data_IF_534874948963
#
_entry.id   IF_534874948963
#
_cell.length_a   1.000
_cell.length_b   1.000
_cell.length_c   1.000
_cell.angle_alpha   90.00
_cell.angle_beta   90.00
_cell.angle_gamma   90.00
#
_symmetry.space_group_name_H-M   'P 1'
#
loop_
_entity.id
_entity.type
_entity.pdbx_description
1 polymer ?
#
# COMPACT_ATOMS: atom_id res chain seq x y z
N UNK A 1 8.91 25.39 -14.63
CA UNK A 1 9.54 23.80 -13.99
C UNK A 1 9.67 23.03 -15.62
N UNK A 2 10.26 22.53 -16.07
CA UNK A 2 9.76 21.29 -16.96
C UNK A 2 8.71 20.81 -17.27
N UNK A 3 8.38 20.60 -18.57
CA UNK A 3 6.95 20.23 -19.03
C UNK A 3 6.20 18.64 -18.25
N UNK A 4 7.96 18.03 -18.35
CA UNK A 4 7.73 16.54 -18.29
C UNK A 4 9.09 16.33 -16.94
N UNK A 5 8.21 15.06 -16.44
CA UNK A 5 9.20 14.94 -15.43
C UNK A 5 10.21 13.31 -15.80
N UNK A 6 11.32 13.65 -15.43
CA UNK A 6 12.69 12.13 -16.22
C UNK A 6 12.58 11.44 -14.94
N UNK A 7 12.14 10.31 -15.27
CA UNK A 7 11.91 9.23 -14.24
C UNK A 7 12.45 8.18 -14.18
N UNK A 8 13.32 7.26 -13.26
CA UNK A 8 13.88 5.61 -13.50
C UNK A 8 13.44 4.75 -12.56
N UNK A 9 13.41 3.73 -12.94
CA UNK A 9 12.77 2.63 -11.93
C UNK A 9 14.08 1.69 -11.21
N UNK A 10 14.08 1.04 -10.03
CA UNK A 10 15.09 0.89 -9.36
C UNK A 10 14.68 -0.43 -9.06
N UNK A 11 15.20 -1.66 -9.18
CA UNK A 11 14.60 -2.88 -9.41
C UNK A 11 14.24 -3.64 -10.34
N UNK A 12 14.28 -4.71 -11.32
CA UNK A 12 13.79 -5.48 -12.12
C UNK A 12 13.56 -6.69 -11.98
N UNK A 13 13.02 -7.02 -10.72
CA UNK A 13 13.20 -8.42 -10.32
C UNK A 13 12.06 -9.45 -11.39
N UNK A 14 11.94 -10.50 -11.22
CA UNK A 14 10.77 -11.10 -11.93
C UNK A 14 9.88 -11.56 -11.00
N UNK A 15 9.90 -11.11 -9.85
CA UNK A 15 8.80 -11.71 -8.87
C UNK A 15 8.11 -10.52 -8.98
N UNK A 16 6.56 -10.96 -9.44
CA UNK A 16 5.50 -10.10 -9.54
C UNK A 16 5.44 -8.75 -10.69
N UNK A 17 6.59 -8.92 -11.21
CA UNK A 17 6.89 -7.59 -12.39
C UNK A 17 6.65 -6.91 -12.12
N UNK A 18 6.54 -6.07 -11.15
CA UNK A 18 6.36 -4.83 -10.05
C UNK A 18 7.60 -3.35 -11.46
N UNK A 19 8.71 -3.90 -11.45
CA UNK A 19 9.75 -3.27 -12.24
C UNK A 19 9.14 -2.90 -13.49
N UNK A 20 8.34 -3.62 -13.87
CA UNK A 20 7.94 -3.52 -15.64
C UNK A 20 6.99 -3.07 -15.47
N UNK A 21 5.56 -2.81 -14.61
CA UNK A 21 4.78 -2.24 -14.29
C UNK A 21 4.77 -0.68 -13.58
N UNK A 22 5.74 -0.54 -12.89
CA UNK A 22 6.17 1.03 -12.42
C UNK A 22 7.01 1.47 -13.80
N UNK A 23 7.68 1.21 -14.98
CA UNK A 23 7.93 1.47 -16.00
C UNK A 23 6.85 1.89 -16.70
N UNK A 24 5.64 1.15 -16.68
CA UNK A 24 4.44 1.30 -17.58
C UNK A 24 3.41 1.93 -16.92
N UNK A 25 3.62 2.04 -16.32
CA UNK A 25 2.78 3.49 -15.50
C UNK A 25 3.57 5.07 -15.81
N UNK A 26 4.81 5.04 -15.97
CA UNK A 26 5.42 6.22 -15.66
C UNK A 26 5.65 6.50 -17.35
N UNK A 27 5.92 4.95 -18.11
CA UNK A 27 5.27 5.38 -19.31
C UNK A 27 4.11 5.49 -20.22
N UNK A 28 3.09 5.15 -19.62
CA UNK A 28 1.72 5.76 -19.98
C UNK A 28 1.26 7.43 -19.41
N UNK A 29 2.07 7.66 -18.12
CA UNK A 29 1.36 9.11 -17.72
C UNK A 29 2.21 9.97 -18.99
N UNK A 30 1.18 11.27 -19.59
CA UNK A 30 1.97 11.64 -20.24
C UNK A 30 2.61 13.00 -19.51
N UNK A 31 3.29 13.16 -18.36
CA UNK A 31 3.68 14.11 -17.85
C UNK A 31 4.80 13.48 -17.14
N UNK A 32 5.56 12.02 -17.46
CA UNK A 32 6.78 11.57 -17.05
C UNK A 32 7.12 10.82 -18.25
N UNK A 33 8.93 10.49 -18.35
CA UNK A 33 9.71 10.27 -19.41
C UNK A 33 10.47 9.07 -18.79
N UNK A 34 9.59 7.86 -18.90
CA UNK A 34 10.38 6.28 -18.23
C UNK A 34 12.00 6.79 -19.30
N UNK A 35 12.99 7.37 -18.25
CA UNK A 35 14.60 7.39 -18.82
C UNK A 35 14.85 5.77 -19.05
N UNK A 36 15.21 5.36 -17.90
CA UNK A 36 15.52 4.47 -17.68
C UNK A 36 15.59 3.04 -16.55
N UNK A 37 16.25 2.32 -16.43
CA UNK A 37 16.16 0.68 -15.04
C UNK A 37 17.86 0.82 -14.79
N UNK A 38 17.46 0.69 -13.43
CA UNK A 38 18.80 0.37 -12.58
C UNK A 38 18.73 -0.80 -11.73
N UNK A 39 18.87 -2.21 -12.12
CA UNK A 39 18.97 -3.24 -11.32
C UNK A 39 20.94 -3.37 -11.43
N UNK A 40 21.25 -4.33 -10.35
CA UNK A 40 22.17 -5.19 -9.83
C UNK A 40 22.60 -6.15 -10.75
N UNK A 41 22.01 -6.86 -10.70
CA UNK A 41 21.86 -7.89 -12.06
C UNK A 41 21.72 -7.46 -13.64
N UNK A 42 22.70 -7.66 -14.29
CA UNK A 42 22.90 -7.17 -15.71
C UNK A 42 21.79 -8.32 -16.70
N UNK A 43 21.32 -9.31 -16.18
CA UNK A 43 20.55 -9.96 -16.72
C UNK A 43 18.97 -9.19 -16.73
N UNK A 44 18.46 -8.65 -15.65
CA UNK A 44 17.13 -7.45 -15.56
C UNK A 44 17.53 -6.49 -16.28
N UNK A 45 19.02 -5.83 -16.35
CA UNK A 45 18.70 -4.54 -17.05
C UNK A 45 18.75 -4.79 -18.56
N UNK A 46 19.21 -6.27 -18.83
CA UNK A 46 18.89 -6.55 -20.11
C UNK A 46 17.60 -6.68 -20.44
N UNK A 47 16.93 -7.94 -19.68
CA UNK A 47 15.38 -7.56 -19.77
C UNK A 47 14.26 -6.23 -20.10
N UNK A 48 14.82 -5.42 -18.97
CA UNK A 48 14.03 -4.09 -19.02
C UNK A 48 14.72 -3.46 -20.29
N UNK A 49 15.72 -3.19 -21.00
CA UNK A 49 16.21 -3.30 -22.35
C UNK A 49 15.48 -3.41 -23.33
N UNK A 50 15.02 -4.82 -23.58
CA UNK A 50 14.24 -5.39 -24.21
C UNK A 50 12.86 -4.93 -24.22
N UNK A 51 12.12 -4.91 -23.32
CA UNK A 51 10.73 -4.41 -22.77
C UNK A 51 10.72 -2.96 -23.31
N UNK A 52 12.04 -2.50 -22.96
CA UNK A 52 11.40 -0.74 -23.47
C UNK A 52 12.74 -0.22 -24.16
N UNK A 53 12.45 -0.27 -25.45
CA UNK A 53 13.60 0.03 -26.27
C UNK A 53 13.71 1.43 -26.44
N UNK A 54 14.91 1.90 -26.47
CA UNK A 54 15.54 2.85 -26.32
C UNK A 54 16.12 3.59 -24.98
N UNK A 55 15.53 3.14 -24.15
CA UNK A 55 16.04 3.20 -22.46
C UNK A 55 17.57 3.09 -22.05
N UNK A 56 17.80 4.11 -20.81
CA UNK A 56 19.28 3.81 -20.37
C UNK A 56 19.05 2.70 -19.40
N UNK A 57 20.14 1.87 -18.95
CA UNK A 57 20.48 1.00 -17.66
C UNK A 57 21.55 1.11 -16.65
N UNK A 58 21.56 0.74 -16.19
CA UNK A 58 23.17 0.99 -14.62
C UNK A 58 22.75 -0.47 -14.05
N UNK A 59 24.17 -0.84 -13.76
CA UNK A 59 24.01 -1.72 -12.46
C UNK A 59 24.22 -1.73 -11.45
N UNK A 60 24.39 -0.18 -10.85
CA UNK A 60 24.91 1.02 -10.06
C UNK A 60 23.94 1.74 -9.70
N UNK A 61 23.46 1.99 -8.27
CA UNK A 61 22.32 2.98 -7.95
C UNK A 61 23.66 4.39 -8.03
N UNK A 62 24.32 4.44 -7.69
CA UNK A 62 25.36 5.83 -7.62
C UNK A 62 25.75 6.38 -9.21
N UNK A 63 25.55 5.03 -9.89
CA UNK A 63 25.89 5.69 -11.97
C UNK A 63 24.51 6.28 -11.99
N UNK A 64 23.20 6.23 -11.44
CA UNK A 64 21.72 6.53 -11.47
C UNK A 64 21.88 7.92 -11.06
N UNK A 65 22.07 8.19 -9.82
CA UNK A 65 22.20 9.14 -8.47
C UNK A 65 23.13 10.48 -9.32
N UNK A 66 24.37 10.00 -9.72
CA UNK A 66 25.15 10.68 -9.78
C UNK A 66 24.56 11.59 -11.41
N UNK A 67 23.53 11.56 -12.08
CA UNK A 67 23.07 12.35 -13.62
C UNK A 67 22.00 13.70 -12.87
N UNK A 68 22.15 14.27 -13.51
CA UNK A 68 21.36 15.55 -13.56
C UNK A 68 20.22 15.99 -13.73
N UNK A 69 19.71 15.41 -14.87
CA UNK A 69 18.46 15.00 -15.65
C UNK A 69 17.20 13.84 -15.55
N UNK A 70 17.37 13.52 -14.54
CA UNK A 70 16.59 12.31 -13.68
C UNK A 70 16.50 13.24 -12.53
N UNK A 71 14.84 13.33 -12.70
CA UNK A 71 13.91 13.69 -11.47
C UNK A 71 13.50 13.42 -10.12
N UNK A 72 13.23 12.30 -10.62
CA UNK A 72 12.32 10.84 -9.90
C UNK A 72 12.96 9.66 -10.02
N UNK A 73 12.96 8.93 -8.86
CA UNK A 73 13.53 7.57 -8.85
C UNK A 73 11.70 6.92 -8.38
N UNK A 74 11.31 5.85 -8.98
CA UNK A 74 10.84 4.47 -8.46
C UNK A 74 11.72 3.23 -7.66
N UNK A 75 11.80 3.44 -6.49
CA UNK A 75 11.66 2.05 -5.79
C UNK A 75 11.37 0.76 -5.65
N UNK A 76 11.25 0.00 -6.55
CA UNK A 76 10.41 -1.66 -6.43
C UNK A 76 11.52 -2.59 -5.87
N UNK A 77 12.55 -2.94 -5.06
CA UNK A 77 13.16 -3.42 -4.64
C UNK A 77 12.41 -4.09 -3.11
N UNK A 78 13.15 -5.26 -2.82
CA UNK A 78 13.07 -5.76 -1.87
C UNK A 78 13.00 -4.96 -0.42
N UNK A 79 12.01 -4.88 0.52
CA UNK A 79 11.64 -3.91 1.39
C UNK A 79 12.85 -3.63 2.25
N UNK A 80 13.65 -4.79 2.79
CA UNK A 80 14.52 -4.50 3.00
C UNK A 80 15.87 -3.40 2.83
N UNK A 81 15.76 -3.03 1.16
CA UNK A 81 16.61 -2.10 0.61
C UNK A 81 15.47 -0.53 0.90
N UNK A 82 14.79 -0.63 0.80
CA UNK A 82 13.79 0.10 0.81
C UNK A 82 14.39 1.72 0.79
N UNK A 83 14.54 1.60 2.26
CA UNK A 83 15.08 3.07 3.20
C UNK A 83 16.60 3.01 2.92
N UNK A 84 17.26 2.64 2.65
CA UNK A 84 18.42 2.76 2.13
C UNK A 84 18.88 3.22 0.53
N UNK A 85 18.16 2.85 0.19
CA UNK A 85 18.48 3.22 -1.41
C UNK A 85 16.91 4.80 -1.78
N UNK A 86 16.30 4.93 -1.00
CA UNK A 86 15.13 5.95 -1.08
C UNK A 86 16.07 7.50 -0.67
N UNK A 87 16.82 6.69 1.22
CA UNK A 87 17.91 7.72 1.89
C UNK A 87 18.63 8.62 0.36
N UNK A 88 19.49 7.84 -0.04
CA UNK A 88 20.53 7.88 -0.91
C UNK A 88 19.81 8.65 -2.02
N UNK A 89 18.87 8.36 -2.58
CA UNK A 89 17.91 8.96 -3.27
C UNK A 89 17.43 10.48 -3.89
N UNK A 90 17.05 10.07 -2.25
CA UNK A 90 16.67 11.68 -1.83
C UNK A 90 18.00 12.62 -1.22
N UNK A 91 19.02 12.26 -0.53
CA UNK A 91 20.27 13.23 -0.70
C UNK A 91 21.25 13.73 -1.76
N UNK A 92 20.78 12.73 -2.88
CA UNK A 92 20.86 13.18 -4.46
C UNK A 92 20.48 14.31 -5.30
N UNK A 93 19.18 14.61 -4.53
CA UNK A 93 18.22 15.19 -4.67
C UNK A 93 17.23 14.87 -5.61
N UNK A 94 16.85 13.77 -5.61
CA UNK A 94 15.89 13.01 -6.35
C UNK A 94 14.36 12.84 -5.42
N UNK A 95 13.16 13.43 -6.52
CA UNK A 95 12.24 13.12 -5.85
C UNK A 95 12.04 11.41 -6.12
N UNK A 96 11.20 10.60 -4.19
CA UNK A 96 11.09 9.03 -4.82
C UNK A 96 9.78 8.76 -4.19
N UNK A 97 9.70 7.84 -5.02
CA UNK A 97 8.32 6.97 -5.36
C UNK A 97 8.74 5.37 -4.49
N UNK A 98 8.58 5.03 -3.42
CA UNK A 98 8.70 3.84 -2.71
C UNK A 98 7.88 2.78 -3.04
N UNK A 99 8.09 1.26 -3.24
CA UNK A 99 7.28 0.21 -2.97
C UNK A 99 6.63 -0.34 -1.60
N UNK A 100 5.28 -0.53 -1.53
CA UNK A 100 4.99 -0.98 -0.10
C UNK A 100 5.51 -2.63 0.13
N UNK A 101 5.85 -2.65 1.30
CA UNK A 101 5.69 -2.02 2.36
C UNK A 101 7.04 -0.96 2.34
N UNK A 102 7.02 0.52 2.81
CA UNK A 102 7.81 1.67 2.95
C UNK A 102 9.15 0.89 3.73
N UNK A 103 9.17 0.62 4.76
CA UNK A 103 10.27 0.03 4.78
C UNK A 103 10.15 -1.04 6.04
N UNK A 104 10.88 -1.30 6.77
CA UNK A 104 10.91 -2.57 8.05
C UNK A 104 10.62 -2.18 9.22
N UNK A 105 10.73 -0.64 9.73
CA UNK A 105 10.23 -0.39 11.38
C UNK A 105 9.93 1.20 11.03
N UNK A 106 9.77 1.46 11.97
CA UNK A 106 9.33 3.11 11.96
C UNK A 106 10.42 3.95 12.29
N UNK A 107 11.59 3.42 12.56
CA UNK A 107 12.85 4.36 13.10
C UNK A 107 13.66 4.78 11.19
N UNK A 108 13.25 3.40 9.97
CA UNK A 108 13.48 3.77 8.84
C UNK A 108 12.76 4.38 8.09
N UNK A 109 11.07 4.76 8.39
CA UNK A 109 10.24 5.34 8.00
C UNK A 109 10.40 7.06 8.11
N UNK A 110 10.73 7.26 9.38
CA UNK A 110 11.38 8.68 9.93
C UNK A 110 12.53 9.20 9.32
N UNK A 111 14.24 8.33 9.23
CA UNK A 111 15.09 8.73 8.74
C UNK A 111 14.65 9.37 7.43
N UNK A 112 13.60 8.21 6.48
CA UNK A 112 13.11 8.77 4.90
C UNK A 112 12.94 9.84 5.04
N UNK A 113 11.54 9.84 5.95
CA UNK A 113 10.62 11.53 5.64
C UNK A 113 11.74 12.65 6.14
N UNK A 114 12.56 12.58 7.04
CA UNK A 114 13.79 13.63 7.48
C UNK A 114 14.60 13.82 5.95
N UNK A 115 14.99 12.37 5.74
CA UNK A 115 16.05 13.08 4.19
C UNK A 115 14.77 13.71 3.21
N UNK A 116 13.88 13.46 3.06
CA UNK A 116 13.23 14.13 2.61
C UNK A 116 12.54 15.63 2.38
N UNK A 117 12.90 15.96 3.68
CA UNK A 117 12.64 17.52 4.11
C UNK A 117 13.81 18.05 4.26
N UNK A 118 14.94 17.20 4.23
CA UNK A 118 16.39 18.29 4.64
C UNK A 118 16.45 18.34 2.62
N UNK A 119 16.25 17.40 2.08
CA UNK A 119 16.53 17.57 0.45
C UNK A 119 15.71 18.14 -0.07
N UNK A 120 14.23 18.81 0.54
CA UNK A 120 13.34 19.73 -0.06
C UNK A 120 13.06 18.79 -1.34
N UNK A 121 12.61 16.88 -1.41
CA UNK A 121 11.90 16.73 -2.53
C UNK A 121 10.61 15.58 -1.82
N UNK A 122 10.28 15.20 -2.75
CA UNK A 122 9.06 14.36 -1.80
C UNK A 122 9.23 13.14 -2.17
N UNK A 123 9.08 12.52 -0.90
CA UNK A 123 8.89 10.62 -0.68
C UNK A 123 7.66 10.59 -0.56
N UNK A 124 6.91 9.93 -1.89
CA UNK A 124 5.59 9.18 -1.85
C UNK A 124 5.86 7.67 -2.21
N UNK A 125 4.59 7.01 -1.06
CA UNK A 125 4.69 5.70 -0.94
C UNK A 125 3.85 4.99 -1.77
N UNK A 126 3.82 3.71 -2.58
CA UNK A 126 2.84 3.39 -4.23
C UNK A 126 1.75 2.83 -3.30
N UNK A 127 0.46 3.45 -2.48
CA UNK A 127 -0.47 3.02 -2.36
C UNK A 127 -1.61 2.77 -3.41
N UNK A 128 -1.08 2.13 -4.46
CA UNK A 128 -2.09 2.74 -5.72
C UNK A 128 -3.47 1.77 -5.71
N UNK A 129 -3.57 1.06 -4.26
CA UNK A 129 -5.20 0.17 -4.53
C UNK A 129 -5.78 1.53 -3.79
N UNK A 130 -5.76 2.80 -3.06
CA UNK A 130 -6.62 3.66 -2.90
C UNK A 130 -7.37 3.68 -3.77
N UNK A 131 -7.24 3.67 -5.39
CA UNK A 131 -7.68 3.45 -6.59
C UNK A 131 -8.53 2.16 -6.88
N UNK A 132 -8.76 1.56 -6.26
CA UNK A 132 -9.21 0.00 -6.12
C UNK A 132 -10.68 0.34 -6.58
N UNK A 133 -11.41 -0.39 -7.14
CA UNK A 133 -12.87 0.22 -7.28
C UNK A 133 -14.03 0.02 -6.24
N UNK A 134 -13.61 -1.47 -5.41
CA UNK A 134 -14.35 -2.21 -4.25
C UNK A 134 -14.62 -0.93 -3.27
N UNK A 135 -12.98 -0.52 -3.06
CA UNK A 135 -12.64 0.47 -1.82
C UNK A 135 -13.08 1.87 -2.23
N UNK A 136 -13.00 2.21 -3.68
CA UNK A 136 -13.30 3.54 -3.90
C UNK A 136 -14.81 3.70 -3.69
N UNK A 137 -15.70 2.48 -4.04
CA UNK A 137 -17.35 2.32 -4.01
C UNK A 137 -17.78 2.64 -2.23
N UNK A 138 -16.81 2.18 -1.45
CA UNK A 138 -17.10 1.69 -0.10
C UNK A 138 -16.82 3.07 0.51
N UNK A 139 -15.69 3.81 0.25
CA UNK A 139 -15.58 5.41 0.14
C UNK A 139 -16.53 6.45 0.15
N UNK A 140 -17.20 5.80 -1.06
CA UNK A 140 -17.54 7.07 -1.38
C UNK A 140 -19.32 7.08 -0.70
N UNK A 141 -19.83 5.39 -0.54
CA UNK A 141 -20.67 5.43 0.55
C UNK A 141 -21.09 6.09 1.72
N UNK A 142 -19.33 5.63 2.55
CA UNK A 142 -19.21 6.22 4.01
C UNK A 142 -19.06 7.76 3.59
N UNK A 143 -18.40 8.26 2.96
CA UNK A 143 -18.25 9.48 2.75
C UNK A 143 -20.43 10.54 2.30
N UNK A 144 -20.75 9.82 1.78
CA UNK A 144 -21.76 9.87 1.65
C UNK A 144 -22.95 9.61 3.09
N UNK A 145 -22.46 9.00 3.41
CA UNK A 145 -23.17 8.64 4.92
C UNK A 145 -24.52 7.91 5.08
N UNK A 146 -24.16 7.09 3.57
CA UNK A 146 -25.17 5.71 3.65
C UNK A 146 -25.66 5.33 4.91
N UNK A 147 -24.77 4.62 5.72
CA UNK A 147 -24.92 4.35 6.79
C UNK A 147 -25.04 4.54 8.13
N UNK A 148 -24.82 6.03 8.71
CA UNK A 148 -24.50 6.97 9.63
C UNK A 148 -23.26 7.15 10.11
N UNK A 149 -22.94 7.05 11.10
CA UNK A 149 -21.58 7.17 11.91
C UNK A 149 -21.13 5.57 11.90
N UNK A 150 -20.01 5.48 10.92
CA UNK A 150 -19.12 4.77 11.27
C UNK A 150 -18.48 4.05 12.84
N UNK A 151 -18.76 2.82 13.49
CA UNK A 151 -17.93 2.81 14.34
C UNK A 151 -17.20 1.02 14.69
N UNK A 152 -17.18 0.59 13.60
CA UNK A 152 -16.57 -0.68 12.87
C UNK A 152 -16.06 -0.97 11.30
N UNK A 153 -14.80 -1.18 11.55
CA UNK A 153 -14.27 -1.35 10.30
C UNK A 153 -14.09 -3.05 10.25
N UNK A 154 -14.18 -3.93 9.47
CA UNK A 154 -13.82 -5.63 9.58
C UNK A 154 -13.06 -5.56 8.17
N UNK A 155 -11.99 -6.10 8.21
CA UNK A 155 -10.76 -6.13 7.07
C UNK A 155 -10.58 -7.14 6.82
N UNK A 156 -10.36 -9.19 6.18
CA UNK A 156 -10.04 -9.87 6.30
C UNK A 156 -9.62 -10.22 4.81
N UNK A 157 -8.09 -10.45 4.89
CA UNK A 157 -7.51 -10.90 3.74
C UNK A 157 -6.53 -12.38 3.96
N UNK A 158 -6.33 -13.29 2.93
CA UNK A 158 -5.89 -14.18 2.94
C UNK A 158 -6.68 -15.20 2.71
N UNK A 159 -5.95 -16.46 2.92
CA UNK A 159 -6.66 -17.95 2.72
C UNK A 159 -5.77 -18.96 3.17
N UNK A 160 -6.05 -20.38 3.10
CA UNK A 160 -4.90 -21.32 3.54
C UNK A 160 -4.14 -21.68 1.89
N UNK A 161 -2.97 -21.65 2.19
CA UNK A 161 -1.96 -21.64 1.40
C UNK A 161 -0.41 -21.41 1.88
N UNK A 162 0.53 -22.27 1.66
CA UNK A 162 1.63 -21.85 1.74
C UNK A 162 2.62 -20.44 1.46
N UNK A 163 3.25 -19.78 2.39
CA UNK A 163 3.83 -19.01 1.72
C UNK A 163 4.83 -18.98 0.87
N UNK A 164 5.29 -19.61 0.52
CA UNK A 164 6.46 -20.34 -0.01
C UNK A 164 8.02 -19.86 0.53
N UNK A 165 9.45 -19.65 -0.27
CA UNK A 165 10.11 -19.66 0.04
C UNK A 165 10.27 -18.17 -0.83
N UNK A 166 10.90 -17.14 0.05
CA UNK A 166 11.58 -15.78 -0.55
C UNK A 166 11.97 -15.04 0.34
N UNK A 167 12.70 -13.45 0.24
CA UNK A 167 12.79 -12.77 1.13
C UNK A 167 11.58 -12.27 1.93
N UNK A 168 10.49 -12.14 1.03
CA UNK A 168 9.57 -11.96 2.15
C UNK A 168 8.85 -12.67 3.26
N UNK A 169 8.98 -13.76 2.54
CA UNK A 169 8.53 -14.64 4.28
C UNK A 169 10.13 -15.12 5.19
N UNK A 170 11.04 -13.93 5.14
CA UNK A 170 12.21 -13.72 5.94
C UNK A 170 12.19 -12.50 6.83
N UNK A 171 11.74 -12.63 7.84
CA UNK A 171 11.50 -11.56 8.58
C UNK A 171 12.17 -10.29 9.01
N UNK A 172 13.43 -10.64 9.10
CA UNK A 172 14.47 -9.70 8.62
C UNK A 172 14.79 -8.82 7.05
N UNK A 173 13.91 -9.47 5.96
CA UNK A 173 14.41 -8.89 4.92
C UNK A 173 12.56 -8.66 4.09
N UNK A 174 11.72 -9.22 4.91
CA UNK A 174 10.17 -8.82 4.92
C UNK A 174 9.33 -8.12 5.12
N UNK A 175 9.87 -8.38 6.69
CA UNK A 175 9.30 -7.75 7.91
C UNK A 175 8.40 -8.56 8.52
N UNK A 176 7.55 -9.20 7.71
CA UNK A 176 6.85 -10.06 8.27
C UNK A 176 5.59 -10.49 7.51
N UNK A 177 4.33 -11.12 8.56
CA UNK A 177 3.05 -11.51 7.28
C UNK A 177 2.42 -10.08 6.90
N UNK A 178 2.22 -9.16 8.29
CA UNK A 178 1.78 -8.24 7.62
C UNK A 178 2.44 -7.20 6.67
N UNK A 179 3.95 -7.01 6.61
CA UNK A 179 4.36 -6.62 5.62
C UNK A 179 4.08 -6.77 4.11
N UNK A 180 3.62 -7.83 3.54
CA UNK A 180 3.12 -8.32 2.50
C UNK A 180 1.67 -7.94 1.43
N UNK A 181 0.62 -7.72 2.14
CA UNK A 181 -0.46 -7.39 1.95
C UNK A 181 -0.94 -6.33 2.80
N UNK A 182 -0.55 -6.61 4.25
CA UNK A 182 -1.09 -5.91 4.86
C UNK A 182 -0.75 -3.88 4.61
N UNK A 183 0.23 -3.71 3.89
CA UNK A 183 0.35 -2.25 3.77
C UNK A 183 -0.62 -1.47 3.13
N UNK A 184 -1.21 -2.48 2.27
CA UNK A 184 -2.91 -1.76 1.32
C UNK A 184 -3.60 -2.18 2.52
N UNK A 185 -4.09 -3.00 2.90
CA UNK A 185 -5.38 -3.01 3.95
C UNK A 185 -5.20 -2.20 5.28
N UNK A 186 -4.06 -1.76 5.42
CA UNK A 186 -4.46 -0.62 6.83
C UNK A 186 -3.78 0.67 5.93
N UNK A 187 -4.00 0.72 5.20
CA UNK A 187 -3.97 2.55 4.41
C UNK A 187 -5.07 2.48 4.12
N UNK A 188 -5.89 1.84 3.65
CA UNK A 188 -7.69 1.65 3.31
C UNK A 188 -7.99 1.87 4.43
N UNK A 189 -7.41 1.08 5.67
CA UNK A 189 -8.19 1.48 6.77
C UNK A 189 -7.99 2.69 7.57
N UNK A 190 -7.20 3.20 7.57
CA UNK A 190 -6.85 4.51 8.19
C UNK A 190 -7.14 5.95 6.83
N UNK A 191 -7.53 5.96 5.73
CA UNK A 191 -7.98 6.32 4.82
C UNK A 191 -9.39 6.75 5.27
N UNK A 192 -10.26 5.29 5.38
CA UNK A 192 -11.74 5.37 5.61
C UNK A 192 -11.76 6.25 7.35
N UNK A 193 -11.23 5.36 8.71
CA UNK A 193 -11.75 6.48 9.50
C UNK A 193 -11.06 7.83 9.55
N UNK A 194 -10.22 8.25 8.28
CA UNK A 194 -9.74 9.75 8.65
C UNK A 194 -9.04 10.48 9.62
N UNK A 195 -9.03 9.63 11.21
CA UNK A 195 -8.49 10.28 12.17
C UNK A 195 -7.40 9.89 12.87
N UNK A 196 -6.91 10.43 14.06
CA UNK A 196 -5.61 9.82 14.93
C UNK A 196 -5.95 8.04 15.34
N UNK A 197 -5.06 7.54 15.30
CA UNK A 197 -4.84 6.02 15.93
C UNK A 197 -4.81 7.04 17.64
N UNK A 198 -5.40 6.22 18.57
CA UNK A 198 -5.03 5.81 20.19
C UNK A 198 -4.60 4.64 20.46
N UNK A 199 -4.92 4.23 19.99
CA UNK A 199 -4.25 2.07 20.39
C UNK A 199 -3.68 1.29 19.40
N UNK A 200 -3.29 0.47 19.59
CA UNK A 200 -3.15 -0.89 19.15
C UNK A 200 -3.15 -2.52 19.49
N UNK A 201 -3.93 -3.69 18.90
CA UNK A 201 -3.52 -4.98 19.91
C UNK A 201 -3.08 -5.61 18.76
N UNK A 202 -2.30 -6.69 18.98
CA UNK A 202 -2.30 -7.62 17.92
C UNK A 202 -1.84 -9.05 18.92
N UNK A 203 -2.49 -9.63 17.47
CA UNK A 203 -2.41 -11.17 17.78
C UNK A 203 -1.81 -12.05 16.52
N UNK A 204 -0.49 -12.71 16.70
CA UNK A 204 0.18 -13.42 15.86
C UNK A 204 0.24 -14.56 16.01
N UNK A 205 0.08 -15.88 15.00
CA UNK A 205 0.13 -17.01 15.52
C UNK A 205 1.12 -17.88 14.21
N UNK A 206 1.99 -18.78 15.14
CA UNK A 206 2.92 -19.73 14.18
C UNK A 206 2.36 -20.86 14.37
N UNK A 207 1.67 -21.73 13.32
CA UNK A 207 0.71 -22.76 13.87
C UNK A 207 1.18 -24.16 12.55
N UNK A 208 1.87 -23.28 11.33
CA UNK A 208 1.66 -24.74 10.32
C UNK A 208 2.89 -24.48 9.50
N UNK A 209 3.50 -23.78 9.06
CA UNK A 209 4.35 -23.47 7.85
C UNK A 209 5.53 -22.94 8.69
N UNK A 210 6.09 -24.18 9.17
CA UNK A 210 7.63 -24.20 10.11
C UNK A 210 8.73 -23.84 9.57
N UNK A 211 8.74 -23.49 7.80
CA UNK A 211 9.27 -23.57 6.91
C UNK A 211 9.98 -22.41 6.79
N UNK A 212 9.40 -21.34 6.72
CA UNK A 212 9.39 -19.53 7.38
C UNK A 212 9.30 -19.12 8.50
N UNK A 213 10.11 -17.97 8.52
CA UNK A 213 10.19 -17.54 10.26
C UNK A 213 9.16 -16.64 10.31
N UNK A 214 8.43 -16.14 9.55
CA UNK A 214 6.85 -14.90 9.50
C UNK A 214 5.74 -15.74 10.34
N UNK A 215 4.87 -15.10 10.81
CA UNK A 215 3.51 -15.73 11.58
C UNK A 215 2.89 -16.36 10.22
N UNK A 216 2.00 -16.96 10.49
CA UNK A 216 0.71 -17.82 9.48
C UNK A 216 -0.36 -17.11 10.05
N UNK A 217 -0.76 -16.65 11.29
CA UNK A 217 -2.11 -15.71 11.20
C UNK A 217 -1.83 -14.65 11.86
N UNK A 218 -1.88 -13.53 11.39
CA UNK A 218 -2.48 -12.12 12.57
C UNK A 218 -3.85 -11.87 12.44
N UNK A 219 -4.03 -11.37 13.42
CA UNK A 219 -5.22 -10.05 13.81
C UNK A 219 -4.62 -8.82 14.22
N UNK A 220 -5.35 -7.90 14.13
CA UNK A 220 -4.71 -6.44 14.63
C UNK A 220 -5.97 -5.21 15.28
N UNK A 221 -6.10 -5.62 15.55
CA UNK A 221 -7.44 -4.64 16.23
C UNK A 221 -6.54 -2.49 16.74
N UNK A 222 -6.96 -2.23 15.97
CA UNK A 222 -6.94 -0.20 15.53
C UNK A 222 -7.71 0.21 16.23
N UNK A 223 -7.51 0.83 17.23
CA UNK A 223 -8.83 2.31 18.18
C UNK A 223 -8.58 3.60 17.69
N UNK A 224 -9.75 4.40 17.60
CA UNK A 224 -9.72 5.73 17.09
C UNK A 224 -9.79 6.48 17.41
N UNK A 225 -9.67 8.04 17.83
CA UNK A 225 -10.13 8.66 18.85
C UNK A 225 -11.29 8.54 19.15
N UNK A 226 -12.58 8.81 17.86
CA UNK A 226 -14.13 8.60 17.77
C UNK A 226 -14.36 7.62 18.67
N UNK A 227 -13.93 6.74 18.94
CA UNK A 227 -14.42 5.20 19.35
C UNK A 227 -14.18 4.50 18.63
N UNK A 228 -13.86 4.70 17.22
CA UNK A 228 -13.82 3.68 16.23
C UNK A 228 -13.27 2.24 15.90
N UNK A 229 -13.45 1.41 15.47
CA UNK A 229 -12.58 -0.01 16.15
C UNK A 229 -12.16 -0.61 14.68
N UNK A 230 -11.65 -1.01 14.00
CA UNK A 230 -10.82 -1.62 12.89
C UNK A 230 -10.16 -2.70 13.23
N UNK A 231 -10.74 -3.79 12.63
CA UNK A 231 -10.25 -5.17 12.81
C UNK A 231 -9.98 -5.81 11.51
N UNK A 232 -8.38 -5.69 11.73
CA UNK A 232 -7.69 -6.07 10.21
C UNK A 232 -7.49 -7.78 10.73
N UNK A 233 -7.61 -9.05 9.56
CA UNK A 233 -7.28 -10.37 10.06
C UNK A 233 -6.60 -10.34 8.95
N UNK A 234 -5.17 -10.93 8.84
CA UNK A 234 -4.70 -11.37 7.51
C UNK A 234 -3.71 -12.92 7.78
N UNK A 235 -4.35 -13.93 6.67
CA UNK A 235 -4.02 -15.05 7.41
C UNK A 235 -3.49 -15.89 6.25
N UNK A 236 -2.40 -17.14 6.28
CA UNK A 236 -1.95 -18.00 5.51
C UNK A 236 -2.39 -19.42 5.90
N UNK A 237 -3.82 -19.57 7.21
CA UNK A 237 -3.96 -20.87 7.57
C UNK A 237 -5.38 -20.72 7.40
N UNK A 238 -6.13 -19.62 7.21
CA UNK A 238 -7.75 -19.57 6.98
C UNK A 238 -8.64 -20.38 6.32
N UNK A 239 -9.21 -21.34 6.50
CA UNK A 239 -9.76 -22.33 6.07
C UNK A 239 -11.66 -21.90 5.76
N UNK A 240 -11.91 -21.01 6.38
CA UNK A 240 -13.23 -20.62 6.51
C UNK A 240 -13.19 -18.35 6.04
N UNK A 241 -13.23 -18.16 4.83
CA UNK A 241 -12.86 -16.92 4.66
C UNK A 241 -13.94 -16.38 5.02
N UNK A 242 -14.17 -14.55 5.39
CA UNK A 242 -15.47 -13.69 5.45
C UNK A 242 -15.16 -12.93 4.47
N UNK A 243 -16.18 -12.34 3.91
CA UNK A 243 -15.70 -11.16 3.00
C UNK A 243 -14.55 -10.45 3.56
N UNK A 244 -14.22 -9.82 2.49
CA UNK A 244 -13.04 -8.99 2.44
C UNK A 244 -13.77 -7.59 3.50
N UNK A 245 -14.61 -7.25 3.32
CA UNK A 245 -14.93 -5.95 3.74
C UNK A 245 -16.46 -6.06 4.61
N UNK A 246 -16.76 -6.03 5.83
CA UNK A 246 -17.74 -5.59 6.55
C UNK A 246 -17.49 -4.57 7.34
N UNK A 247 -18.63 -3.69 6.90
CA UNK A 247 -18.16 -2.11 8.05
C UNK A 247 -19.91 -2.06 8.26
N UNK A 248 -19.40 -1.52 9.38
CA UNK A 248 -20.70 -1.24 10.52
C UNK A 248 -21.19 0.26 10.69
N UNK A 249 -22.25 1.27 10.52
CA UNK A 249 -22.46 2.01 11.13
C UNK A 249 -24.04 2.31 11.72
N UNK A 250 -24.33 3.34 12.59
CA UNK A 250 -25.40 3.71 13.32
C UNK A 250 -26.73 3.53 12.44
N UNK A 251 -26.74 3.45 11.34
CA UNK A 251 -27.74 3.16 10.16
C UNK A 251 -27.79 2.11 9.02
N UNK A 252 -26.84 1.30 9.21
CA UNK A 252 -26.31 0.53 8.61
C UNK A 252 -25.15 -0.17 8.35
N UNK A 253 -25.22 -0.86 7.38
CA UNK A 253 -23.43 -1.75 7.28
C UNK A 253 -23.66 -1.74 5.43
N UNK A 254 -21.75 -2.17 5.47
CA UNK A 254 -21.85 -2.44 3.98
C UNK A 254 -20.81 -3.37 3.59
N UNK A 255 -20.87 -4.59 2.93
CA UNK A 255 -20.74 -5.82 3.15
C UNK A 255 -19.65 -6.26 1.77
N UNK A 256 -18.66 -6.51 1.34
CA UNK A 256 -18.44 -6.80 0.03
C UNK A 256 -18.54 -8.23 -0.32
N UNK A 257 -19.55 -8.83 -1.66
CA UNK A 257 -19.93 -9.60 -2.31
C UNK A 257 -18.78 -10.51 -2.64
N UNK A 258 -17.78 -10.20 -2.53
CA UNK A 258 -16.49 -11.25 -2.88
C UNK A 258 -16.27 -11.14 -4.19
N UNK A 259 -16.70 -10.70 -4.79
CA UNK A 259 -16.42 -10.33 -6.87
C UNK A 259 -15.51 -9.51 -7.05
N UNK A 260 -14.13 -9.54 -7.06
CA UNK A 260 -13.21 -8.33 -7.79
C UNK A 260 -11.98 -8.57 -7.03
N UNK A 261 -10.83 -9.75 -6.42
CA UNK A 261 -9.99 -9.41 -6.28
C UNK A 261 -9.42 -9.49 -7.60
N UNK A 262 -8.45 -8.42 -8.52
CA UNK A 262 -7.90 -9.36 -9.54
C UNK A 262 -6.89 -10.15 -9.33
N UNK A 263 -6.90 -11.14 -9.96
CA UNK A 263 -5.61 -12.34 -10.09
C UNK A 263 -4.46 -10.99 -11.47
N UNK A 264 -3.41 -11.37 -10.94
CA UNK A 264 -2.69 -10.90 -11.85
C UNK A 264 -2.32 -9.50 -12.03
N UNK A 265 -0.95 -8.91 -12.01
CA UNK A 265 0.31 -7.55 -12.11
C UNK A 265 0.13 -6.99 -13.58
N UNK A 266 -0.96 -8.39 -14.78
CA UNK A 266 -0.63 -8.12 -16.51
C UNK A 266 -1.49 -7.13 -16.69
N UNK A 267 -2.86 -6.62 -15.24
CA UNK A 267 -3.27 -5.51 -15.96
C UNK A 267 -2.39 -4.16 -14.67
N UNK A 268 -1.93 -3.27 -15.84
CA UNK A 268 -1.38 -2.17 -15.19
C UNK A 268 -2.31 -0.98 -15.12
N UNK A 269 -3.30 -1.69 -15.67
CA UNK A 269 -4.14 -0.69 -16.94
C UNK A 269 -5.55 -0.73 -15.83
N UNK A 270 -6.55 0.57 -15.85
CA UNK A 270 -8.05 0.56 -15.54
C UNK A 270 -8.76 -0.32 -15.71
N UNK A 271 -9.30 -1.15 -14.93
CA UNK A 271 -10.32 -2.32 -14.92
C UNK A 271 -11.45 -2.00 -15.40
N UNK A 272 -12.82 -2.54 -16.05
CA UNK A 272 -14.04 -2.03 -15.92
C UNK A 272 -14.31 -2.61 -14.03
N UNK A 273 -15.56 -2.62 -13.91
CA UNK A 273 -16.22 -2.39 -12.31
C UNK A 273 -16.20 -3.93 -12.09
N UNK A 274 -15.80 -4.60 -11.62
CA UNK A 274 -16.20 -5.94 -11.07
C UNK A 274 -16.62 -5.94 -10.01
N UNK A 275 -17.64 -6.76 -9.71
CA UNK A 275 -18.71 -7.21 -8.38
C UNK A 275 -19.35 -6.04 -7.74
N UNK A 276 -20.17 -6.32 -6.54
CA UNK A 276 -20.43 -5.28 -5.87
C UNK A 276 -20.39 -5.11 -4.17
N UNK A 277 -20.79 -4.56 -4.02
CA UNK A 277 -21.23 -4.28 -2.33
C UNK A 277 -22.81 -4.71 -2.14
N UNK A 278 -22.70 -4.77 -0.79
CA UNK A 278 -24.49 -5.10 -0.50
C UNK A 278 -24.48 -3.96 0.57
N UNK A 279 -25.22 -2.87 0.71
CA UNK A 279 -25.99 -1.70 1.42
C UNK A 279 -26.89 -2.18 2.02
N UNK A 280 -26.85 -2.29 3.16
CA UNK A 280 -28.09 -2.74 4.39
C UNK A 280 -28.43 -1.25 5.07
N UNK A 281 -29.46 -0.54 5.02
CA UNK A 281 -29.61 0.66 5.77
C UNK A 281 -30.82 -0.02 6.24
N UNK A 282 -30.81 0.94 7.89
CA UNK A 282 -31.80 0.35 8.50
C UNK A 282 -32.30 2.16 9.40
N UNK A 283 -33.52 1.56 9.29
CA UNK A 283 -34.21 2.77 10.02
C UNK A 283 -35.79 2.62 10.87
N UNK A 284 -36.22 3.57 11.42
CA UNK A 284 -37.36 3.92 12.49
C UNK A 284 -36.89 3.09 13.34
N UNK A 285 -35.67 2.79 13.86
CA UNK A 285 -35.42 2.08 15.15
C UNK A 285 -35.02 0.26 14.68
N UNK A 286 -34.45 0.50 13.68
CA UNK A 286 -34.57 -1.17 13.35
C UNK A 286 -35.98 -2.24 12.81
N UNK A 287 -37.14 -1.33 12.61
CA UNK A 287 -38.07 -1.93 11.85
C UNK A 287 -37.44 -1.93 10.78
N UNK A 288 -37.30 -1.15 9.91
CA UNK A 288 -37.47 -0.99 8.45
C UNK A 288 -36.19 -1.31 8.12
N UNK A 289 -35.56 -2.54 6.99
CA UNK A 289 -34.86 -2.54 6.73
C UNK A 289 -34.64 -2.54 5.32
N UNK A 290 -33.83 -2.43 4.47
CA UNK A 290 -33.43 -2.31 3.30
C UNK A 290 -32.26 -2.92 2.67
N UNK A 291 -32.15 -3.79 1.38
CA UNK A 291 -30.73 -4.36 1.48
C UNK A 291 -30.89 -4.01 -0.54
N UNK A 292 -29.80 -3.53 -0.90
CA UNK A 292 -29.64 -3.32 -2.22
C UNK A 292 -27.72 -3.32 -2.83
N UNK A 293 -27.73 -4.20 -4.10
CA UNK A 293 -26.16 -4.18 -3.96
C UNK A 293 -26.01 -3.43 -5.48
N UNK A 294 -24.87 -2.59 -5.39
CA UNK A 294 -24.29 -1.58 -5.33
C UNK A 294 -22.96 -2.38 -6.31
N UNK A 295 -23.42 -1.96 -7.56
CA UNK A 295 -21.61 -2.23 -8.47
C UNK A 295 -20.44 -1.52 -7.68
N UNK A 296 -19.51 -2.34 -8.40
CA UNK A 296 -17.98 -1.01 -7.72
C UNK A 296 -17.74 -0.38 -8.30
N UNK A 297 -16.89 0.17 -8.23
CA UNK A 297 -16.08 1.14 -9.53
C UNK A 297 -15.23 0.49 -10.76
N UNK A 298 -14.86 0.98 -11.72
CA UNK A 298 -13.86 0.06 -11.92
C UNK A 298 -12.30 0.73 -10.99
N UNK A 299 -11.25 -0.39 -11.50
CA UNK A 299 -9.98 -0.06 -10.75
C UNK A 299 -9.32 1.14 -11.44
N UNK A 300 -9.17 2.03 -11.19
CA UNK A 300 -7.99 3.19 -11.76
C UNK A 300 -6.77 3.65 -10.90
N UNK A 301 -5.87 2.77 -11.36
CA UNK A 301 -4.47 2.49 -11.22
C UNK A 301 -3.39 3.90 -11.59
N UNK A 302 -4.25 4.19 -12.47
CA UNK A 302 -2.98 5.21 -13.75
C UNK A 302 -2.97 6.45 -12.58
N UNK A 303 -4.16 6.81 -11.89
CA UNK A 303 -4.53 7.79 -10.93
C UNK A 303 -3.34 8.02 -9.82
N UNK A 304 -3.33 7.12 -9.45
CA UNK A 304 -1.85 7.45 -8.25
C UNK A 304 -0.40 8.41 -9.12
N UNK A 305 -0.42 8.01 -10.65
CA UNK A 305 0.90 8.58 -11.56
C UNK A 305 0.45 10.02 -11.61
N UNK A 306 -0.89 9.75 -11.98
CA UNK A 306 -1.57 11.19 -12.60
C UNK A 306 -1.30 12.00 -11.88
N UNK A 307 -1.99 11.51 -10.08
CA UNK A 307 -1.73 12.86 -8.64
C UNK A 307 -0.83 13.23 -8.74
N UNK A 308 0.60 11.99 -8.59
CA UNK A 308 1.95 12.29 -8.44
C UNK A 308 2.37 13.59 -9.40
N UNK A 309 2.13 13.51 -10.67
CA UNK A 309 1.90 14.05 -11.73
C UNK A 309 1.67 16.08 -11.20
N UNK A 310 0.63 15.96 -10.64
CA UNK A 310 -0.08 17.07 -10.69
C UNK A 310 0.47 17.51 -9.33
N UNK A 311 0.76 17.07 -8.18
CA UNK A 311 1.67 17.18 -7.32
C UNK A 311 2.86 17.63 -7.43
N UNK A 312 3.91 17.01 -8.71
CA UNK A 312 5.08 17.84 -8.54
C UNK A 312 5.15 18.54 -9.50
N UNK A 313 4.16 19.52 -10.43
CA UNK A 313 3.74 19.96 -11.59
C UNK A 313 3.54 21.40 -10.91
N UNK A 314 1.81 20.84 -10.06
CA UNK A 314 1.00 22.40 -10.36
C UNK A 314 1.15 22.01 -8.66
N UNK A 315 1.84 21.57 -7.88
CA UNK A 315 1.43 21.63 -6.29
C UNK A 315 0.01 21.16 -5.44
N UNK A 316 -0.35 20.55 -6.22
CA UNK A 316 -1.26 19.65 -5.53
C UNK A 316 -0.78 18.73 -4.21
N UNK A 317 -1.52 18.48 -3.56
CA UNK A 317 -1.08 17.30 -2.62
C UNK A 317 -0.32 16.22 -3.21
N UNK A 318 0.51 15.49 -2.38
CA UNK A 318 0.63 14.35 -2.63
C UNK A 318 -0.07 13.21 -1.95
N UNK A 319 -0.12 12.50 -3.26
CA UNK A 319 -0.88 11.01 -3.55
C UNK A 319 -0.78 10.48 -2.41
N UNK A 320 -0.32 9.78 -1.70
CA UNK A 320 0.30 8.75 -0.61
C UNK A 320 1.64 9.95 -0.20
N UNK A 321 1.57 10.38 1.09
CA UNK A 321 3.04 10.65 1.66
C UNK A 321 3.73 10.16 2.55
N UNK A 322 4.80 10.07 2.10
CA UNK A 322 6.08 9.64 3.56
C UNK A 322 5.20 9.39 4.95
N UNK A 323 4.41 10.31 5.47
CA UNK A 323 3.76 10.16 6.82
C UNK A 323 3.05 9.01 6.44
N UNK A 324 2.40 9.56 5.40
CA UNK A 324 0.93 8.04 5.59
C UNK A 324 1.40 6.58 5.51
N UNK A 325 2.64 6.42 4.80
CA UNK A 325 3.54 5.19 4.45
C UNK A 325 4.10 4.66 6.87
N UNK A 326 4.68 5.71 7.20
CA UNK A 326 4.82 5.54 8.40
C UNK A 326 3.61 5.20 9.59
N UNK A 327 2.87 5.44 9.22
CA UNK A 327 1.54 5.58 9.93
C UNK A 327 1.03 3.98 9.45
N UNK A 328 1.05 3.61 8.42
CA UNK A 328 1.14 2.18 8.19
C UNK A 328 1.96 0.96 8.80
N UNK A 329 3.15 1.82 8.83
CA UNK A 329 4.60 0.89 9.57
C UNK A 329 4.34 0.58 11.31
N UNK A 330 3.75 1.80 11.37
CA UNK A 330 3.43 1.95 13.12
C UNK A 330 2.32 1.51 13.64
N UNK A 331 1.52 0.91 12.64
CA UNK A 331 0.38 -0.37 12.98
C UNK A 331 0.92 -1.19 13.09
N UNK A 332 2.02 -1.95 12.24
CA UNK A 332 2.67 -3.22 12.03
C UNK A 332 3.65 -3.29 13.36
N UNK A 333 4.59 -2.62 13.73
CA UNK A 333 5.24 -2.71 15.19
C UNK A 333 4.78 -2.68 15.94
N UNK A 334 3.64 -1.62 16.19
CA UNK A 334 2.85 -1.55 17.55
C UNK A 334 1.95 -3.21 17.54
N UNK A 335 1.62 -3.46 16.53
CA UNK A 335 1.17 -4.75 16.86
C UNK A 335 1.60 -5.76 17.22
N UNK A 336 2.64 -6.08 16.40
CA UNK A 336 4.28 -7.05 17.01
C UNK A 336 4.40 -6.62 18.64
N UNK A 337 4.47 -5.84 19.10
CA UNK A 337 4.87 -5.22 20.59
C UNK A 337 3.56 -5.87 20.96
N UNK A 338 2.58 -5.40 20.66
CA UNK A 338 0.92 -5.59 21.60
C UNK A 338 1.01 -7.10 22.03
N UNK A 339 1.30 -7.58 20.81
CA UNK A 339 1.11 -9.43 20.74
C UNK A 339 2.11 -9.79 21.86
N UNK A 340 3.79 -9.32 22.00
CA UNK A 340 4.47 -10.09 22.62
C UNK A 340 4.19 -9.28 24.35
N UNK A 341 3.22 -8.18 24.24
CA UNK A 341 3.52 -7.61 26.12
C UNK A 341 1.80 -7.89 26.47
N UNK A 342 1.09 -8.93 25.34
CA UNK A 342 -0.30 -8.54 25.90
C UNK A 342 -1.42 -8.23 26.25
N UNK A 343 -1.04 -6.64 26.05
CA UNK A 343 -1.44 -5.36 25.89
C UNK A 343 -1.63 -4.72 24.79
N UNK A 344 -2.93 -3.62 24.81
CA UNK A 344 -3.28 -2.73 23.86
C UNK A 344 -1.85 -1.68 24.44
N UNK A 345 -0.69 -1.56 23.09
CA UNK A 345 0.21 -0.82 23.03
C UNK A 345 -0.26 0.62 22.18
N UNK A 346 0.00 2.18 22.56
CA UNK A 346 0.01 3.20 22.07
C UNK A 346 0.87 3.28 20.54
N UNK A 347 0.34 4.05 19.44
CA UNK A 347 0.85 3.82 18.30
C UNK A 347 2.13 5.26 18.37
N UNK A 348 2.90 4.80 17.78
CA UNK A 348 3.72 6.72 18.03
C UNK A 348 3.43 7.10 16.44
N UNK A 349 3.88 8.88 17.03
CA UNK A 349 3.70 9.49 15.84
C UNK A 349 2.13 9.71 15.56
N UNK A 350 1.05 9.58 15.75
CA UNK A 350 0.09 10.01 16.10
C UNK A 350 -0.16 10.96 16.94
N UNK A 351 0.51 12.28 17.05
CA UNK A 351 0.69 13.19 17.96
C UNK A 351 0.05 14.11 16.84
#
# INVERSE_FOLDING_TARGET
MPDTIRAAVIGYGPMHHFGWAHSAWISNTPEFELVGVCDRDPERTAAAKADWPGIETWNDTADLFARDDIDLVSVVTPHFTHAPIAIEALRAGKHVVVEKAMCLNVAQATAMIEAAEEAGKTLAVHHNRRHDGNFRRIKQLVDDGEIGEVFQIDLQAGGYGDPEHGWYTEKAKGGGLLYFWGPHAVDWLLTLAGEKMTGVTGFFFKKVWDHVDIADHAKTLIRFESGLVADLTYSRINAAPRPLWRILGTEGAIIDTGAGATKGYEQVISTPPQGSVRLIQVSDRGRKRQEQEIPNMGNDWDKYWQDLADHLLRGAPVPVSGYDGRRTIAVFETAEKSSQTGVTEPVPYEQ
#
